data_IF_131151403058
#
_entry.id   IF_131151403058
#
_cell.length_a   1.000
_cell.length_b   1.000
_cell.length_c   1.000
_cell.angle_alpha   90.00
_cell.angle_beta   90.00
_cell.angle_gamma   90.00
#
_symmetry.space_group_name_H-M   'P 1'
#
loop_
_entity.id
_entity.type
_entity.pdbx_description
1 polymer ?
#
# COMPACT_ATOMS: atom_id res chain seq x y z
N UNK A 1 -17.54 -40.94 52.50
CA UNK A 1 -16.13 -40.52 53.10
C UNK A 1 -14.65 -40.81 52.09
N UNK A 2 -14.87 -39.34 51.57
CA UNK A 2 -14.16 -39.44 50.11
C UNK A 2 -12.38 -39.80 50.74
N UNK A 3 -11.91 -40.29 50.90
CA UNK A 3 -10.44 -40.78 51.53
C UNK A 3 -9.68 -39.23 50.54
N UNK A 4 -8.71 -38.44 51.70
CA UNK A 4 -8.08 -37.82 50.85
C UNK A 4 -6.25 -38.25 50.12
N UNK A 5 -6.74 -38.73 49.43
CA UNK A 5 -5.64 -39.08 48.22
C UNK A 5 -4.41 -38.16 48.15
N UNK A 6 -3.32 -37.96 48.95
CA UNK A 6 -2.59 -37.33 48.82
C UNK A 6 -1.19 -38.12 48.44
N UNK A 7 -0.50 -37.36 47.58
CA UNK A 7 0.38 -37.57 46.56
C UNK A 7 1.85 -37.22 47.41
N UNK A 8 3.23 -37.92 47.05
CA UNK A 8 4.45 -37.32 46.81
C UNK A 8 4.73 -36.44 45.41
N UNK A 9 5.64 -36.14 45.65
CA UNK A 9 6.25 -34.97 44.41
C UNK A 9 6.96 -35.58 43.69
N UNK A 10 7.54 -37.11 44.00
CA UNK A 10 7.79 -38.19 42.80
C UNK A 10 6.35 -38.79 42.28
N UNK A 11 5.27 -39.30 42.94
CA UNK A 11 3.97 -39.70 41.52
C UNK A 11 3.62 -38.33 41.56
N UNK A 12 3.37 -37.41 41.78
CA UNK A 12 2.91 -36.28 40.68
C UNK A 12 3.78 -36.36 39.47
N UNK A 13 5.09 -36.47 39.40
CA UNK A 13 6.00 -36.24 38.66
C UNK A 13 5.85 -37.51 37.48
N UNK A 14 5.48 -38.44 38.34
CA UNK A 14 5.01 -39.83 37.30
C UNK A 14 3.91 -39.58 36.91
N UNK A 15 2.65 -39.12 37.67
CA UNK A 15 1.42 -39.06 36.42
C UNK A 15 1.39 -37.53 35.61
N UNK A 16 2.10 -36.81 35.76
CA UNK A 16 1.77 -35.92 34.73
C UNK A 16 2.59 -35.48 34.11
N UNK A 17 3.65 -36.81 33.51
CA UNK A 17 5.13 -36.66 33.21
C UNK A 17 5.93 -35.63 33.07
N UNK A 18 5.98 -35.03 34.20
CA UNK A 18 7.06 -33.95 34.32
C UNK A 18 8.26 -33.89 35.34
N UNK A 19 9.13 -33.74 35.16
CA UNK A 19 10.45 -33.51 35.90
C UNK A 19 9.79 -33.75 37.74
N UNK A 20 10.55 -34.05 38.92
CA UNK A 20 10.62 -33.76 40.36
C UNK A 20 11.11 -32.10 40.29
N UNK A 21 11.81 -31.78 39.31
CA UNK A 21 12.41 -30.65 39.80
C UNK A 21 11.26 -29.62 39.20
N UNK A 22 10.94 -29.81 37.89
CA UNK A 22 9.39 -28.78 37.44
C UNK A 22 8.70 -28.91 38.53
N UNK A 23 8.39 -29.74 38.71
CA UNK A 23 6.99 -30.13 40.15
C UNK A 23 7.31 -28.70 41.21
N UNK A 24 8.79 -29.26 41.79
CA UNK A 24 9.16 -28.69 42.65
C UNK A 24 8.81 -26.80 41.86
N UNK A 25 9.50 -26.60 41.35
CA UNK A 25 9.63 -25.55 40.49
C UNK A 25 8.06 -24.36 40.94
N UNK A 26 7.04 -25.30 40.57
CA UNK A 26 6.16 -24.94 40.40
C UNK A 26 5.13 -24.52 41.76
N UNK A 27 5.58 -25.38 42.61
CA UNK A 27 4.95 -25.62 44.10
C UNK A 27 5.74 -24.66 44.50
N UNK A 28 7.27 -24.67 44.57
CA UNK A 28 7.90 -23.10 45.34
C UNK A 28 7.48 -21.55 44.68
N UNK A 29 7.04 -21.62 43.30
CA UNK A 29 6.06 -20.70 42.56
C UNK A 29 4.40 -20.57 43.51
N UNK A 30 3.82 -21.06 44.13
CA UNK A 30 2.69 -20.96 44.76
C UNK A 30 1.84 -21.36 43.47
N UNK A 31 1.77 -21.81 42.22
CA UNK A 31 0.94 -22.29 41.18
C UNK A 31 0.48 -23.70 41.49
N UNK A 32 1.22 -24.63 42.32
CA UNK A 32 0.77 -25.66 42.90
C UNK A 32 1.05 -26.01 44.58
N UNK A 33 0.49 -25.66 45.43
CA UNK A 33 0.25 -25.16 47.02
C UNK A 33 0.36 -26.91 47.28
N UNK A 34 1.65 -26.90 48.30
CA UNK A 34 1.28 -28.43 49.25
C UNK A 34 0.12 -28.01 50.18
N UNK A 35 -0.44 -29.40 50.10
CA UNK A 35 -1.88 -29.51 51.04
C UNK A 35 -1.02 -29.24 52.35
N UNK A 36 -0.17 -30.65 52.74
CA UNK A 36 0.49 -30.55 53.84
C UNK A 36 1.83 -30.97 53.72
N UNK A 37 2.56 -31.37 54.99
CA UNK A 37 3.77 -31.95 55.14
C UNK A 37 3.82 -33.11 56.15
N UNK A 38 3.86 -34.37 55.57
CA UNK A 38 4.03 -35.37 56.32
C UNK A 38 5.05 -35.41 58.03
N UNK A 39 5.16 -36.34 58.57
CA UNK A 39 5.96 -36.34 59.99
C UNK A 39 7.34 -36.11 59.73
N UNK A 40 8.22 -36.63 58.48
CA UNK A 40 9.01 -36.41 58.05
C UNK A 40 9.32 -34.79 57.62
N UNK A 41 8.45 -34.10 57.07
CA UNK A 41 8.75 -32.54 57.10
C UNK A 41 8.67 -33.08 55.31
N UNK A 42 8.36 -33.76 54.67
CA UNK A 42 7.87 -33.98 52.83
C UNK A 42 6.71 -33.36 52.34
N UNK A 43 6.77 -32.38 51.87
CA UNK A 43 5.37 -32.04 51.06
C UNK A 43 4.47 -32.98 50.65
N UNK A 44 3.19 -33.34 50.74
CA UNK A 44 2.42 -33.61 50.65
C UNK A 44 1.20 -32.49 49.39
N UNK A 45 0.41 -33.25 48.75
CA UNK A 45 -0.51 -32.65 47.88
C UNK A 45 -1.48 -33.35 47.54
N UNK A 46 -2.72 -32.69 46.90
CA UNK A 46 -3.93 -32.94 47.12
C UNK A 46 -4.19 -33.39 45.58
N UNK A 47 -5.66 -34.77 45.66
CA UNK A 47 -5.71 -35.19 44.35
C UNK A 47 -5.66 -34.13 43.37
N UNK A 48 -6.42 -32.56 43.38
CA UNK A 48 -6.48 -31.12 42.78
C UNK A 48 -4.94 -30.91 42.26
N UNK A 49 -3.82 -31.09 42.72
CA UNK A 49 -2.72 -30.95 42.12
C UNK A 49 -2.54 -31.45 40.79
N UNK A 50 -2.86 -33.05 40.35
CA UNK A 50 -2.46 -33.61 39.05
C UNK A 50 -3.22 -32.96 37.88
N UNK A 51 -4.66 -32.66 38.55
CA UNK A 51 -5.43 -31.93 37.32
C UNK A 51 -4.58 -30.32 37.15
N UNK A 52 -4.23 -29.54 38.04
CA UNK A 52 -3.48 -28.10 38.00
C UNK A 52 -2.17 -28.12 37.21
N UNK A 53 -1.35 -29.30 37.23
CA UNK A 53 -0.33 -29.81 36.74
C UNK A 53 -0.18 -30.21 35.29
N UNK A 54 -1.66 -30.42 34.86
CA UNK A 54 -1.42 -30.45 33.62
C UNK A 54 -2.07 -29.71 32.81
N UNK A 55 -3.06 -29.03 33.41
CA UNK A 55 -3.23 -27.54 32.97
C UNK A 55 -2.06 -26.64 33.25
N UNK A 56 -1.17 -26.67 33.74
CA UNK A 56 -0.27 -25.84 33.56
C UNK A 56 0.97 -26.06 32.33
N UNK A 57 1.07 -27.76 32.31
CA UNK A 57 1.59 -27.68 31.10
C UNK A 57 1.22 -27.53 29.49
N UNK A 58 -0.06 -27.87 29.47
CA UNK A 58 -0.83 -27.35 28.51
C UNK A 58 -0.84 -26.15 28.02
N UNK A 59 -1.48 -25.15 29.23
CA UNK A 59 -0.53 -23.74 28.87
C UNK A 59 0.41 -23.44 28.63
N UNK A 60 1.72 -23.99 29.26
CA UNK A 60 2.92 -23.81 28.81
C UNK A 60 3.32 -24.00 27.63
N UNK A 61 3.02 -25.09 26.67
CA UNK A 61 2.81 -25.50 25.55
C UNK A 61 2.18 -24.68 24.74
N UNK A 62 0.93 -24.41 24.87
CA UNK A 62 0.72 -23.40 24.05
C UNK A 62 1.39 -22.16 24.19
N UNK A 63 2.55 -21.67 24.95
CA UNK A 63 3.62 -20.34 24.86
C UNK A 63 3.16 -19.53 26.04
N UNK A 64 2.27 -19.79 26.57
CA UNK A 64 2.04 -19.27 27.99
C UNK A 64 2.94 -18.47 28.65
N UNK A 65 3.10 -17.35 29.40
CA UNK A 65 3.93 -17.08 30.66
C UNK A 65 3.64 -17.59 31.72
N UNK A 66 4.57 -17.67 33.11
CA UNK A 66 4.28 -18.15 34.01
C UNK A 66 3.26 -17.28 35.47
N UNK A 67 2.93 -15.80 35.06
CA UNK A 67 2.21 -14.61 35.39
C UNK A 67 1.00 -14.96 34.74
N UNK A 68 0.54 -15.42 33.73
CA UNK A 68 -0.14 -15.40 33.26
C UNK A 68 -1.61 -16.91 33.61
N UNK A 69 -0.61 -18.07 33.45
CA UNK A 69 -0.68 -19.00 34.44
C UNK A 69 -1.47 -19.02 35.81
N UNK A 70 -0.64 -18.33 36.43
CA UNK A 70 -0.64 -18.34 37.45
C UNK A 70 -2.33 -17.48 37.94
N UNK A 71 -2.75 -16.50 36.92
CA UNK A 71 -3.96 -15.75 37.16
C UNK A 71 -4.97 -16.88 36.86
N UNK A 72 -4.54 -17.53 35.67
CA UNK A 72 -5.90 -18.96 35.21
C UNK A 72 -5.79 -19.80 36.89
N UNK A 73 -4.96 -20.36 37.26
CA UNK A 73 -4.86 -20.96 38.40
C UNK A 73 -5.27 -20.57 39.85
N UNK A 74 -5.46 -19.42 39.82
CA UNK A 74 -6.47 -18.53 40.90
C UNK A 74 -7.42 -18.00 40.17
N UNK A 75 -8.07 -18.18 39.09
CA UNK A 75 -9.42 -18.48 38.92
C UNK A 75 -9.46 -16.62 38.48
N UNK A 76 -8.40 -15.73 38.30
CA UNK A 76 -8.29 -14.41 38.12
C UNK A 76 -8.97 -14.18 37.00
N UNK A 77 -8.51 -15.12 36.08
CA UNK A 77 -9.27 -14.74 34.21
C UNK A 77 -9.15 -16.46 34.05
N UNK A 78 -10.11 -16.53 33.05
CA UNK A 78 -10.70 -17.43 32.20
C UNK A 78 -9.55 -17.92 31.17
N UNK A 79 -9.05 -19.58 30.72
CA UNK A 79 -8.44 -20.13 30.21
C UNK A 79 -8.69 -19.52 28.96
N UNK A 80 -10.11 -19.63 28.31
CA UNK A 80 -10.40 -18.56 26.95
C UNK A 80 -9.69 -17.06 27.11
N UNK A 81 -9.88 -16.35 28.12
CA UNK A 81 -9.70 -14.94 27.58
C UNK A 81 -8.15 -15.19 27.89
N UNK A 82 -7.46 -15.47 28.20
CA UNK A 82 -5.91 -15.83 28.24
C UNK A 82 -5.49 -16.42 26.73
N UNK A 83 -6.23 -17.55 26.41
CA UNK A 83 -5.88 -17.93 25.16
C UNK A 83 -6.35 -16.80 24.09
N UNK A 84 -7.23 -16.33 24.06
CA UNK A 84 -7.53 -14.99 22.97
C UNK A 84 -6.31 -13.95 23.04
N UNK A 85 -6.30 -13.50 24.02
CA UNK A 85 -4.82 -12.31 24.19
C UNK A 85 -3.09 -13.08 23.55
N UNK A 86 -3.41 -14.48 23.48
CA UNK A 86 -2.16 -15.05 23.42
C UNK A 86 -2.13 -15.29 21.47
N UNK A 87 -3.56 -15.70 21.38
CA UNK A 87 -3.51 -15.69 19.77
C UNK A 87 -3.47 -13.96 18.90
N UNK A 88 -4.08 -13.14 19.45
CA UNK A 88 -4.16 -12.07 19.48
C UNK A 88 -2.33 -11.33 19.23
N UNK A 89 -1.53 -12.22 20.36
CA UNK A 89 -0.26 -11.54 20.36
C UNK A 89 0.84 -12.37 19.39
N UNK A 90 0.19 -13.62 19.29
CA UNK A 90 0.69 -14.69 17.79
C UNK A 90 0.47 -13.63 16.59
N UNK A 91 -0.76 -13.25 16.34
CA UNK A 91 -1.39 -12.69 14.86
C UNK A 91 -0.53 -11.66 14.75
N UNK A 92 -0.05 -10.26 15.98
CA UNK A 92 0.67 -9.34 16.12
C UNK A 92 2.40 -10.00 15.40
N UNK A 93 3.10 -11.30 16.51
CA UNK A 93 3.98 -11.65 15.57
C UNK A 93 4.36 -12.44 14.23
N UNK A 94 3.20 -12.75 13.83
CA UNK A 94 3.07 -12.96 12.20
C UNK A 94 3.57 -11.94 11.37
N UNK A 95 2.76 -11.17 11.45
CA UNK A 95 2.51 -9.66 10.92
C UNK A 95 3.95 -8.98 10.88
N UNK A 96 4.37 -9.07 11.85
CA UNK A 96 5.94 -8.43 12.03
C UNK A 96 7.01 -9.38 11.28
N UNK A 97 6.51 -10.45 11.24
CA UNK A 97 7.58 -11.73 10.97
C UNK A 97 7.56 -11.75 9.16
N UNK A 98 6.14 -11.74 8.96
CA UNK A 98 5.97 -11.51 7.59
C UNK A 98 6.38 -10.51 6.87
N UNK A 99 6.33 -9.26 7.44
CA UNK A 99 6.85 -7.89 6.88
C UNK A 99 8.12 -7.78 6.93
N UNK A 100 8.99 -8.92 7.57
CA UNK A 100 10.40 -8.69 8.28
C UNK A 100 11.20 -9.57 7.03
N UNK A 101 10.07 -10.63 6.54
CA UNK A 101 10.61 -12.03 5.28
C UNK A 101 10.31 -11.02 4.32
N UNK A 102 9.54 -10.21 3.69
CA UNK A 102 9.37 -9.60 2.67
C UNK A 102 10.24 -8.51 2.57
N UNK A 103 10.67 -7.97 3.49
CA UNK A 103 11.90 -6.65 3.71
C UNK A 103 13.35 -7.61 2.95
N UNK A 104 13.68 -9.09 3.45
CA UNK A 104 14.70 -9.19 3.25
C UNK A 104 14.66 -10.53 2.14
N UNK A 105 13.40 -10.34 1.76
CA UNK A 105 13.41 -10.61 0.15
C UNK A 105 13.99 -9.89 -0.80
N UNK A 106 12.89 -8.80 -0.52
CA UNK A 106 13.32 -7.55 -1.64
C UNK A 106 15.17 -7.28 -1.70
N UNK A 107 15.22 -7.40 -0.52
CA UNK A 107 16.81 -7.16 -0.32
C UNK A 107 17.70 -8.00 -1.28
N UNK A 108 17.15 -9.21 -0.71
CA UNK A 108 18.40 -10.19 -1.67
C UNK A 108 17.93 -10.45 -3.01
N UNK A 109 16.74 -9.99 -3.65
CA UNK A 109 16.86 -9.66 -5.29
C UNK A 109 17.12 -8.23 -5.93
N UNK A 110 17.12 -7.23 -5.29
CA UNK A 110 17.79 -6.27 -5.88
C UNK A 110 19.29 -5.86 -5.29
N UNK A 111 19.87 -6.69 -5.14
CA UNK A 111 21.77 -6.85 -4.33
C UNK A 111 21.91 -5.71 -3.74
N UNK A 112 21.01 -4.81 -2.60
CA UNK A 112 21.03 -3.64 -2.68
C UNK A 112 22.49 -3.46 -1.85
N UNK A 113 22.71 -2.31 -1.81
CA UNK A 113 24.27 -1.58 -0.54
C UNK A 113 23.14 -1.29 0.86
N UNK A 114 24.35 -1.34 1.78
CA UNK A 114 23.58 -1.19 3.04
C UNK A 114 22.57 0.15 3.43
N UNK A 115 22.94 1.24 2.37
CA UNK A 115 22.19 2.56 2.57
C UNK A 115 20.41 2.18 2.40
N UNK A 116 20.59 1.31 1.21
CA UNK A 116 19.28 0.94 0.42
C UNK A 116 18.60 0.09 1.19
N UNK A 117 18.92 -0.86 1.81
CA UNK A 117 18.91 -1.81 2.96
C UNK A 117 18.41 -1.07 3.98
N UNK A 118 18.80 -0.17 4.36
CA UNK A 118 17.88 1.24 5.41
C UNK A 118 17.28 1.71 4.73
N UNK A 119 17.12 1.92 4.21
CA UNK A 119 16.31 2.75 3.03
C UNK A 119 14.80 1.93 2.97
N UNK A 120 14.91 0.54 2.51
CA UNK A 120 13.89 0.21 2.26
C UNK A 120 13.31 -0.84 3.75
N UNK A 121 14.37 -1.01 4.64
CA UNK A 121 13.43 -1.33 5.98
C UNK A 121 13.24 -0.12 6.77
N UNK A 122 13.01 1.06 6.65
CA UNK A 122 12.29 2.52 7.18
C UNK A 122 10.85 2.14 6.10
N UNK A 123 10.73 2.42 5.09
CA UNK A 123 9.76 2.20 4.26
C UNK A 123 8.85 1.15 4.47
N UNK A 124 9.59 0.31 4.35
CA UNK A 124 8.78 -0.94 4.67
C UNK A 124 7.77 -0.92 6.64
N UNK A 125 8.06 -0.17 7.12
CA UNK A 125 8.17 -0.10 8.93
C UNK A 125 7.21 0.96 9.03
N UNK A 126 7.13 1.76 7.83
CA UNK A 126 6.04 2.88 8.19
C UNK A 126 4.71 2.48 8.15
N UNK A 127 3.98 3.16 9.40
CA UNK A 127 2.70 2.81 9.89
C UNK A 127 1.70 3.31 8.51
N UNK A 128 0.32 2.78 8.47
CA UNK A 128 -0.55 3.32 7.85
C UNK A 128 -0.92 4.45 7.33
N UNK A 129 -0.82 5.59 8.44
CA UNK A 129 -1.00 7.28 8.60
C UNK A 129 0.71 7.77 7.99
N UNK A 130 1.87 6.93 8.46
CA UNK A 130 3.04 7.77 8.01
C UNK A 130 3.30 7.34 6.43
N UNK A 131 2.75 6.37 5.58
CA UNK A 131 2.51 6.27 4.32
C UNK A 131 1.46 7.34 3.35
N UNK A 132 0.42 7.34 4.19
CA UNK A 132 -0.80 7.63 3.57
C UNK A 132 0.04 9.34 3.82
N UNK A 133 0.62 9.94 4.23
CA UNK A 133 1.35 11.26 4.74
C UNK A 133 2.69 11.67 3.53
N UNK A 134 3.25 10.03 3.28
CA UNK A 134 4.45 10.91 2.34
C UNK A 134 3.63 10.72 1.01
N UNK A 135 2.93 9.92 0.44
CA UNK A 135 2.03 10.08 -0.28
C UNK A 135 1.11 11.05 -0.51
N UNK A 136 0.64 11.46 0.66
CA UNK A 136 -0.18 13.02 0.49
C UNK A 136 0.26 13.99 0.42
N UNK A 137 1.89 14.25 0.79
CA UNK A 137 2.61 15.17 0.82
C UNK A 137 3.22 15.27 -1.21
N UNK A 138 3.50 14.07 -1.28
CA UNK A 138 3.62 14.05 -2.97
C UNK A 138 2.73 14.56 -3.97
N UNK A 139 0.99 14.20 -3.75
CA UNK A 139 -0.14 14.26 -4.24
C UNK A 139 -0.52 15.83 -4.01
N UNK A 140 -0.08 16.59 -2.70
CA UNK A 140 -0.67 17.89 -2.74
C UNK A 140 0.78 18.68 -3.04
N UNK A 141 1.76 18.54 -3.44
CA UNK A 141 3.06 19.10 -4.11
C UNK A 141 2.56 18.59 -5.63
N UNK A 142 1.69 17.53 -6.07
CA UNK A 142 1.89 17.48 -7.58
C UNK A 142 0.24 18.78 -8.01
N UNK A 143 -0.96 18.54 -7.08
CA UNK A 143 -2.06 18.85 -7.33
C UNK A 143 -2.57 20.02 -6.15
N UNK A 144 -1.98 20.03 -5.19
CA UNK A 144 -2.67 21.13 -4.24
C UNK A 144 -2.64 22.44 -4.27
N UNK A 145 -2.03 23.19 -5.27
CA UNK A 145 -2.30 24.60 -6.70
C UNK A 145 -3.61 24.79 -7.66
N UNK A 146 -4.03 23.75 -7.49
CA UNK A 146 -5.07 22.96 -8.92
C UNK A 146 -6.30 23.11 -8.41
N UNK A 147 -6.42 22.76 -7.12
CA UNK A 147 -7.98 22.44 -6.48
C UNK A 147 -8.02 24.09 -5.71
N UNK A 148 -7.18 24.91 -5.25
CA UNK A 148 -7.19 25.64 -4.30
C UNK A 148 -8.12 26.90 -4.97
N UNK A 149 -9.55 26.70 -4.63
CA UNK A 149 -10.66 27.67 -5.00
C UNK A 149 -10.40 28.82 -3.71
N UNK A 150 -9.69 28.89 -3.20
CA UNK A 150 -9.48 29.88 -2.35
C UNK A 150 -9.65 30.10 -0.93
N UNK A 151 -10.33 28.74 -0.44
CA UNK A 151 -10.92 28.26 0.93
C UNK A 151 -9.81 28.07 2.19
N UNK A 152 -8.74 28.29 1.77
CA UNK A 152 -7.69 28.66 2.67
C UNK A 152 -7.27 27.00 3.37
N UNK A 153 -7.93 26.31 3.52
CA UNK A 153 -7.51 24.98 4.39
C UNK A 153 -6.25 24.36 3.00
N UNK A 154 -5.82 24.29 3.17
CA UNK A 154 -4.39 23.61 2.63
C UNK A 154 -3.72 22.34 2.23
N UNK A 155 -5.09 21.66 2.51
CA UNK A 155 -5.54 20.02 2.15
C UNK A 155 -5.76 20.24 0.48
N UNK A 156 -6.02 19.08 0.05
CA UNK A 156 -6.44 19.02 -0.99
C UNK A 156 -7.79 18.90 -1.17
N UNK A 157 -8.72 20.01 -1.78
CA UNK A 157 -9.88 20.39 -1.54
C UNK A 157 -10.89 19.20 -1.83
N UNK A 158 -11.84 18.81 -0.95
CA UNK A 158 -12.51 17.78 -0.48
C UNK A 158 -13.47 17.52 -1.62
N UNK A 159 -13.72 18.43 -2.25
CA UNK A 159 -14.83 19.08 -3.55
C UNK A 159 -14.05 19.15 -5.06
N UNK A 160 -12.65 18.97 -5.29
CA UNK A 160 -12.42 19.44 -6.67
C UNK A 160 -12.25 18.58 -7.28
N UNK A 161 -12.24 18.54 -8.61
CA UNK A 161 -11.87 17.39 -9.79
C UNK A 161 -10.44 16.68 -9.41
N UNK A 162 -9.61 17.00 -8.62
CA UNK A 162 -8.47 16.46 -8.83
C UNK A 162 -8.43 16.09 -7.09
N UNK A 163 -9.23 16.05 -6.49
CA UNK A 163 -9.53 15.14 -5.18
C UNK A 163 -10.12 13.57 -5.74
N UNK A 164 -10.81 13.32 -6.23
CA UNK A 164 -10.59 11.80 -6.86
C UNK A 164 -9.82 11.08 -7.26
N UNK A 165 -9.07 11.89 -8.44
CA UNK A 165 -7.30 11.82 -9.01
C UNK A 165 -6.36 11.22 -7.98
N UNK A 166 -6.66 12.31 -7.17
CA UNK A 166 -5.64 12.14 -6.12
C UNK A 166 -5.73 10.93 -5.39
N UNK A 167 -7.25 10.48 -5.01
CA UNK A 167 -7.27 9.17 -4.08
C UNK A 167 -7.52 7.80 -4.96
N UNK A 168 -7.63 8.10 -6.49
CA UNK A 168 -6.95 6.57 -7.18
C UNK A 168 -5.62 6.15 -7.36
N UNK A 169 -4.45 8.00 -6.94
CA UNK A 169 -3.18 7.23 -6.53
C UNK A 169 -2.27 7.46 -5.62
N UNK A 170 -3.45 7.08 -4.66
CA UNK A 170 -2.57 6.57 -3.35
C UNK A 170 -2.61 4.86 -3.00
N UNK A 171 -1.24 4.55 -2.82
CA UNK A 171 -1.17 2.99 -2.38
C UNK A 171 -1.62 2.98 -1.02
N UNK A 172 -2.65 1.51 -1.42
CA UNK A 172 -3.19 0.68 -0.09
C UNK A 172 -2.54 -0.63 0.09
N UNK A 173 -1.19 -0.51 1.17
CA UNK A 173 -0.41 -1.77 1.36
C UNK A 173 -1.09 -2.55 2.28
N UNK A 174 -1.39 -4.07 1.59
CA UNK A 174 -2.46 -4.89 2.90
C UNK A 174 -1.84 -4.97 4.18
N UNK A 175 -2.47 -5.43 4.99
CA UNK A 175 -1.87 -5.71 6.15
C UNK A 175 -0.81 -6.95 6.12
N UNK A 176 -0.87 -7.86 5.23
CA UNK A 176 -0.05 -8.83 4.98
C UNK A 176 0.49 -8.91 3.28
N UNK A 177 1.21 -7.74 2.91
CA UNK A 177 1.80 -7.77 1.82
C UNK A 177 2.45 -8.80 1.64
N UNK A 178 2.69 -9.20 -0.02
CA UNK A 178 3.41 -9.81 -0.38
C UNK A 178 5.04 -9.11 -0.33
N UNK A 179 5.74 -9.92 -1.01
CA UNK A 179 7.52 -9.34 -0.90
C UNK A 179 7.23 -8.66 -2.53
N UNK A 180 6.42 -8.83 -3.58
CA UNK A 180 6.58 -8.01 -4.65
C UNK A 180 5.58 -6.46 -4.15
N UNK A 181 4.95 -6.71 -3.23
CA UNK A 181 3.72 -5.81 -2.64
C UNK A 181 4.91 -4.50 -2.62
N UNK A 182 5.99 -5.05 -1.38
CA UNK A 182 6.71 -4.34 -0.66
C UNK A 182 7.67 -4.00 -1.21
N UNK A 183 8.42 -4.66 -2.71
CA UNK A 183 9.02 -3.84 -3.57
C UNK A 183 8.63 -3.24 -4.19
N UNK A 184 7.49 -3.11 -4.40
CA UNK A 184 6.84 -2.00 -5.12
C UNK A 184 5.92 -0.96 -4.34
N UNK A 185 6.44 -0.87 -3.32
CA UNK A 185 6.13 0.42 -2.32
C UNK A 185 7.06 1.12 -2.28
N UNK A 186 8.69 0.17 -2.24
CA UNK A 186 9.91 1.13 -1.63
C UNK A 186 9.93 1.58 -3.23
N UNK A 187 9.76 0.78 -4.02
CA UNK A 187 10.06 1.68 -5.64
C UNK A 187 9.12 2.91 -5.70
N UNK A 188 7.99 2.70 -5.60
CA UNK A 188 7.09 4.01 -5.36
C UNK A 188 7.06 5.12 -4.46
N UNK A 189 7.59 4.81 -3.10
CA UNK A 189 7.73 5.99 -2.78
C UNK A 189 9.17 6.67 -3.25
N UNK A 190 10.18 5.73 -3.19
CA UNK A 190 11.27 6.29 -3.77
C UNK A 190 10.83 7.42 -5.33
N UNK A 191 9.91 7.02 -5.93
CA UNK A 191 9.67 7.96 -7.06
C UNK A 191 8.47 8.91 -6.78
N UNK A 192 8.04 8.93 -5.66
CA UNK A 192 6.73 9.70 -4.99
C UNK A 192 8.58 11.16 -4.34
N UNK A 193 9.13 10.32 -4.20
CA UNK A 193 10.44 11.75 -3.47
C UNK A 193 11.33 12.16 -4.57
N UNK A 194 11.18 11.59 -5.68
CA UNK A 194 12.07 12.30 -6.78
C UNK A 194 11.32 13.69 -6.90
N UNK A 195 12.22 15.21 -6.64
CA UNK A 195 11.77 16.27 -7.34
C UNK A 195 11.47 16.47 -8.83
N UNK A 196 12.39 15.90 -9.66
CA UNK A 196 12.27 15.86 -11.20
C UNK A 196 10.90 15.20 -11.40
N UNK A 197 10.41 14.13 -11.15
CA UNK A 197 9.18 13.50 -11.51
C UNK A 197 8.43 14.03 -10.85
N UNK A 198 8.26 14.51 -9.51
CA UNK A 198 7.68 15.86 -9.11
C UNK A 198 6.88 16.54 -9.72
N UNK A 199 8.04 17.46 -10.33
CA UNK A 199 7.89 18.60 -11.56
C UNK A 199 7.00 18.16 -12.69
N UNK A 200 7.66 17.03 -13.31
CA UNK A 200 7.30 16.34 -14.23
C UNK A 200 5.59 16.36 -14.02
N UNK A 201 5.08 15.60 -13.16
CA UNK A 201 3.60 15.29 -13.08
C UNK A 201 3.02 16.77 -12.60
N UNK A 202 3.43 17.65 -12.04
CA UNK A 202 3.20 18.90 -11.58
C UNK A 202 2.89 19.76 -12.98
N UNK A 203 3.83 20.23 -14.14
CA UNK A 203 3.91 20.50 -15.11
C UNK A 203 2.74 20.16 -15.84
N UNK A 204 2.43 18.76 -15.64
CA UNK A 204 1.41 17.88 -16.77
C UNK A 204 0.16 18.38 -16.34
N UNK A 205 -0.40 18.15 -14.42
CA UNK A 205 -1.18 18.58 -14.33
C UNK A 205 -1.52 20.18 -14.55
N UNK A 206 -0.83 20.97 -14.12
CA UNK A 206 -0.94 22.78 -14.66
C UNK A 206 -1.23 23.02 -15.98
N UNK A 207 -0.76 22.19 -16.99
CA UNK A 207 -1.05 22.07 -18.44
C UNK A 207 -2.90 22.02 -18.42
N UNK A 208 -2.51 20.52 -17.89
CA UNK A 208 -4.10 19.97 -18.29
C UNK A 208 -5.22 21.19 -17.45
N UNK A 209 -4.89 21.58 -16.77
CA UNK A 209 -5.56 22.59 -15.68
C UNK A 209 -5.83 23.87 -16.70
N UNK A 210 -5.01 24.51 -16.99
CA UNK A 210 -4.95 25.76 -18.34
C UNK A 210 -5.76 25.33 -19.42
N UNK A 211 -5.09 24.03 -20.14
CA UNK A 211 -6.26 23.67 -21.76
C UNK A 211 -7.76 23.32 -20.77
N UNK A 212 -8.03 23.09 -19.52
CA UNK A 212 -10.02 22.85 -19.41
C UNK A 212 -10.23 24.32 -19.61
N UNK A 213 -9.66 25.50 -18.59
CA UNK A 213 -10.07 26.40 -18.48
C UNK A 213 -10.46 27.13 -19.77
N UNK A 214 -9.53 27.11 -20.08
CA UNK A 214 -9.19 27.82 -21.45
C UNK A 214 -10.75 27.17 -22.68
N UNK A 215 -11.13 25.96 -22.45
CA UNK A 215 -11.76 25.27 -23.06
C UNK A 215 -13.61 25.40 -22.31
N UNK A 216 -13.40 25.89 -21.33
CA UNK A 216 -14.73 26.35 -20.27
C UNK A 216 -15.15 28.16 -21.11
N UNK A 217 -13.91 28.90 -21.03
CA UNK A 217 -14.42 30.16 -21.51
C UNK A 217 -14.57 30.29 -22.88
N UNK A 218 -14.17 29.17 -23.75
CA UNK A 218 -14.23 29.17 -25.00
C UNK A 218 -16.03 28.78 -25.54
N UNK A 219 -16.56 27.67 -24.90
CA UNK A 219 -17.84 27.38 -24.79
C UNK A 219 -18.91 28.07 -24.20
N UNK A 220 -18.47 28.82 -23.17
CA UNK A 220 -19.74 30.13 -22.37
C UNK A 220 -20.80 28.66 -22.01
N UNK A 221 -20.35 27.49 -21.12
CA UNK A 221 -20.99 27.00 -20.59
C UNK A 221 -20.94 26.52 -18.92
N UNK A 222 -21.77 27.10 -17.95
CA UNK A 222 -21.13 26.56 -16.77
C UNK A 222 -22.15 25.13 -16.89
N UNK A 223 -21.16 24.24 -16.41
CA UNK A 223 -21.59 23.09 -15.38
C UNK A 223 -21.92 21.85 -17.06
N UNK A 224 -21.08 21.04 -16.51
CA UNK A 224 -20.78 19.42 -16.92
C UNK A 224 -21.44 18.70 -15.56
N UNK A 225 -22.46 18.52 -15.19
CA UNK A 225 -22.78 17.37 -13.93
C UNK A 225 -22.07 16.06 -13.99
N UNK A 226 -21.51 15.87 -12.52
CA UNK A 226 -20.73 14.96 -12.06
C UNK A 226 -21.45 13.50 -12.62
N UNK A 227 -20.69 12.77 -13.56
CA UNK A 227 -21.19 11.46 -13.88
C UNK A 227 -20.64 10.81 -12.08
N UNK A 228 -21.85 9.57 -12.25
CA UNK A 228 -22.04 9.08 -11.27
C UNK A 228 -21.07 7.68 -10.82
N UNK A 229 -20.46 8.07 -9.01
CA UNK A 229 -19.60 7.52 -8.86
C UNK A 229 -19.93 5.85 -8.52
N UNK A 230 -20.29 4.92 -9.22
CA UNK A 230 -20.62 3.60 -9.03
C UNK A 230 -19.47 2.90 -9.21
N UNK A 231 -18.73 3.03 -11.34
CA UNK A 231 -18.21 2.75 -12.07
C UNK A 231 -16.68 2.82 -11.74
N UNK A 232 -16.57 3.98 -10.41
CA UNK A 232 -15.32 4.57 -9.87
C UNK A 232 -13.86 3.79 -10.17
N UNK A 233 -13.87 2.93 -9.29
CA UNK A 233 -12.63 2.17 -9.26
C UNK A 233 -11.36 1.84 -10.59
N UNK A 234 -12.70 1.27 -11.80
CA UNK A 234 -11.92 0.98 -13.16
C UNK A 234 -11.31 2.28 -14.11
N UNK A 235 -12.59 2.91 -13.90
CA UNK A 235 -12.22 4.04 -14.18
C UNK A 235 -11.03 5.01 -13.85
N UNK A 236 -11.12 4.69 -12.74
CA UNK A 236 -9.92 5.74 -11.70
C UNK A 236 -8.58 5.29 -12.28
N UNK A 237 -8.43 4.40 -12.23
CA UNK A 237 -7.04 3.29 -12.53
C UNK A 237 -6.90 3.86 -14.07
N UNK A 238 -8.22 3.82 -15.00
CA UNK A 238 -8.06 4.84 -16.16
C UNK A 238 -7.69 5.69 -16.39
N UNK A 239 -8.29 6.56 -15.42
CA UNK A 239 -8.10 8.35 -15.50
C UNK A 239 -6.78 8.70 -14.50
N UNK A 240 -6.38 8.05 -13.86
CA UNK A 240 -4.82 8.53 -13.23
C UNK A 240 -3.76 7.76 -14.23
N UNK A 241 -3.99 7.37 -15.66
CA UNK A 241 -3.45 7.55 -17.03
C UNK A 241 -3.47 8.88 -17.43
N UNK A 242 -5.29 8.92 -17.18
CA UNK A 242 -5.54 10.36 -18.29
C UNK A 242 -5.90 11.55 -17.08
N UNK A 243 -5.31 12.31 -17.05
CA UNK A 243 -5.90 13.68 -16.27
C UNK A 243 -7.37 13.82 -16.54
N UNK A 244 -8.00 15.13 -16.00
CA UNK A 244 -9.68 14.53 -16.03
C UNK A 244 -10.84 15.15 -17.42
N UNK A 245 -10.02 14.87 -18.75
CA UNK A 245 -10.59 15.08 -19.86
C UNK A 245 -9.70 13.98 -20.34
N UNK A 246 -10.85 13.24 -21.74
CA UNK A 246 -10.33 12.77 -22.42
C UNK A 246 -10.01 13.53 -23.55
N UNK A 247 -8.77 13.80 -23.39
CA UNK A 247 -8.12 14.93 -24.35
C UNK A 247 -6.93 14.05 -25.43
N UNK A 248 -5.98 15.05 -24.50
CA UNK A 248 -4.84 14.37 -25.59
C UNK A 248 -4.01 12.40 -25.63
N UNK A 249 -4.24 12.14 -24.37
CA UNK A 249 -3.87 11.04 -24.45
C UNK A 249 -4.73 9.74 -25.07
N UNK A 250 -6.68 9.96 -24.85
CA UNK A 250 -7.27 9.55 -25.78
C UNK A 250 -7.40 9.83 -27.38
N UNK A 251 -7.26 10.67 -27.71
CA UNK A 251 -6.43 10.95 -29.03
C UNK A 251 -5.71 10.74 -29.87
N UNK A 252 -4.22 10.58 -28.73
CA UNK A 252 -3.22 9.53 -29.32
C UNK A 252 -3.63 8.27 -29.09
N UNK A 253 -4.03 7.54 -28.49
CA UNK A 253 -4.77 6.36 -28.37
C UNK A 253 -5.06 5.64 -29.89
N UNK A 254 -6.49 6.83 -30.02
CA UNK A 254 -7.50 6.84 -31.28
C UNK A 254 -6.66 6.81 -32.55
N UNK A 255 -5.61 7.37 -32.92
CA UNK A 255 -4.96 8.30 -34.15
C UNK A 255 -4.24 7.35 -34.34
N UNK A 256 -3.12 7.26 -32.85
CA UNK A 256 -1.55 6.25 -33.20
C UNK A 256 -2.09 4.91 -33.47
N UNK A 257 -2.88 4.55 -32.42
CA UNK A 257 -2.91 3.33 -32.04
C UNK A 257 -3.05 2.13 -33.34
N UNK A 258 -4.22 2.91 -34.28
CA UNK A 258 -3.82 1.77 -36.04
C UNK A 258 -2.52 2.27 -36.20
N UNK A 259 -2.23 2.95 -36.43
CA UNK A 259 -0.86 3.53 -37.58
C UNK A 259 0.31 2.57 -36.35
N UNK A 260 0.36 2.49 -35.30
CA UNK A 260 1.39 1.46 -34.28
C UNK A 260 1.33 0.04 -34.71
N UNK A 261 -0.38 -0.23 -34.73
CA UNK A 261 -0.90 -1.81 -34.94
C UNK A 261 -0.74 -1.45 -36.93
N UNK A 262 -0.47 -1.01 -37.29
CA UNK A 262 -0.21 -1.40 -39.08
C UNK A 262 1.03 -1.43 -39.27
N UNK A 263 2.31 -0.84 -38.06
CA UNK A 263 4.02 -0.68 -38.33
C UNK A 263 3.87 0.65 -39.39
N UNK A 264 3.36 1.49 -39.27
CA UNK A 264 3.32 3.14 -40.03
C UNK A 264 4.92 3.51 -39.26
N UNK A 265 5.72 3.76 -40.07
CA UNK A 265 7.11 4.33 -39.42
C UNK A 265 6.49 6.29 -39.21
N UNK A 266 7.25 6.33 -37.87
CA UNK A 266 6.64 7.72 -37.37
C UNK A 266 7.35 9.74 -38.25
N UNK A 267 8.12 8.71 -39.56
CA UNK A 267 8.50 9.39 -40.11
C UNK A 267 7.98 9.76 -41.99
N UNK A 268 7.03 8.67 -42.09
CA UNK A 268 6.16 8.31 -43.30
C UNK A 268 5.27 9.61 -43.81
N UNK A 269 4.94 9.42 -45.06
CA UNK A 269 4.20 10.24 -45.30
C UNK A 269 2.60 9.97 -44.73
N UNK A 270 2.30 8.84 -44.63
CA UNK A 270 0.84 8.36 -43.73
C UNK A 270 0.96 8.86 -42.41
N UNK A 271 1.87 9.21 -41.80
CA UNK A 271 2.05 9.37 -40.44
C UNK A 271 1.57 10.88 -40.26
N UNK A 272 2.29 11.61 -41.22
CA UNK A 272 1.75 13.09 -41.12
C UNK A 272 0.27 13.59 -41.68
N UNK A 273 -0.78 12.74 -42.06
CA UNK A 273 -1.79 12.70 -42.02
C UNK A 273 -2.77 12.54 -40.30
N UNK A 274 -2.15 11.63 -39.74
CA UNK A 274 -2.30 11.38 -37.80
C UNK A 274 -1.60 12.53 -37.13
N UNK A 275 -0.65 13.05 -37.90
CA UNK A 275 0.05 14.15 -37.15
C UNK A 275 -1.02 15.45 -37.17
N UNK A 276 -1.19 15.75 -38.65
CA UNK A 276 -1.99 16.75 -38.94
C UNK A 276 -3.58 16.80 -37.74
N UNK A 277 -4.31 15.90 -37.83
CA UNK A 277 -5.28 15.65 -37.31
C UNK A 277 -4.97 15.73 -35.41
N UNK A 278 -3.50 14.81 -34.87
CA UNK A 278 -3.16 15.45 -33.63
C UNK A 278 -3.21 16.48 -33.52
N UNK A 279 -3.13 17.22 -34.77
CA UNK A 279 -2.25 18.98 -34.07
C UNK A 279 -3.45 19.71 -34.05
N UNK A 280 -4.75 19.70 -34.78
CA UNK A 280 -5.84 19.87 -35.46
C UNK A 280 -6.88 19.66 -34.02
N UNK A 281 -6.81 18.58 -33.51
CA UNK A 281 -7.67 18.01 -32.05
C UNK A 281 -6.70 18.59 -30.39
N UNK A 282 -5.82 18.87 -30.90
CA UNK A 282 -5.33 19.80 -29.96
C UNK A 282 -4.91 21.36 -29.97
N UNK A 283 -4.86 21.80 -30.88
CA UNK A 283 -5.58 22.74 -31.33
C UNK A 283 -6.67 23.56 -30.73
N UNK A 284 -7.97 22.85 -31.12
CA UNK A 284 -9.39 23.04 -30.36
C UNK A 284 -9.58 22.99 -29.19
N UNK A 285 -8.29 22.11 -28.41
CA UNK A 285 -8.78 22.33 -27.04
C UNK A 285 -7.74 23.59 -26.33
N UNK A 286 -6.57 23.93 -26.99
CA UNK A 286 -6.04 25.24 -26.32
C UNK A 286 -6.60 26.14 -27.35
N UNK A 287 -7.74 26.25 -27.97
CA UNK A 287 -8.76 27.57 -28.35
C UNK A 287 -8.93 28.63 -28.14
N UNK A 288 -8.22 28.78 -26.60
CA UNK A 288 -8.06 30.30 -26.07
C UNK A 288 -7.29 30.64 -25.61
N UNK A 289 -5.90 29.79 -25.41
CA UNK A 289 -4.92 29.90 -24.62
C UNK A 289 -3.96 30.54 -25.47
N UNK A 290 -3.84 30.38 -26.99
CA UNK A 290 -2.78 30.33 -27.68
C UNK A 290 -3.30 31.00 -28.72
N UNK A 291 -2.43 32.57 -29.19
CA UNK A 291 -2.76 33.01 -30.89
C UNK A 291 -2.03 32.01 -31.53
N UNK A 292 -2.53 31.40 -32.59
CA UNK A 292 -2.16 31.45 -34.01
C UNK A 292 -1.72 31.11 -34.78
N UNK A 293 0.11 30.65 -34.46
CA UNK A 293 0.88 29.80 -35.47
C UNK A 293 0.61 28.37 -35.05
N UNK A 294 0.65 27.65 -36.23
CA UNK A 294 0.46 26.20 -35.78
C UNK A 294 2.03 25.46 -36.00
N UNK A 295 2.81 26.32 -36.08
CA UNK A 295 4.86 26.11 -35.19
C UNK A 295 4.53 25.73 -33.92
N UNK A 296 4.07 26.95 -33.52
CA UNK A 296 4.04 27.06 -31.94
C UNK A 296 3.30 26.27 -31.47
N UNK A 297 2.30 25.38 -32.02
CA UNK A 297 0.96 24.63 -31.14
C UNK A 297 2.16 22.84 -31.28
N UNK A 298 2.24 22.72 -32.45
CA UNK A 298 3.03 21.78 -32.60
C UNK A 298 4.34 21.95 -31.56
N UNK A 299 4.99 22.79 -31.52
CA UNK A 299 5.99 22.31 -30.35
C UNK A 299 5.58 22.53 -29.01
N UNK A 300 4.00 22.86 -28.63
CA UNK A 300 3.87 22.42 -27.36
C UNK A 300 3.24 21.43 -27.28
N UNK A 301 2.56 20.91 -28.59
CA UNK A 301 2.27 19.12 -28.87
C UNK A 301 3.56 18.54 -28.33
N UNK A 302 4.67 18.56 -29.04
CA UNK A 302 5.72 17.92 -28.98
C UNK A 302 5.90 17.56 -27.43
N UNK A 303 6.30 18.73 -26.91
CA UNK A 303 6.34 18.81 -25.78
C UNK A 303 5.89 18.23 -24.63
N UNK A 304 4.30 18.52 -24.60
CA UNK A 304 3.22 17.60 -23.56
C UNK A 304 3.56 16.01 -23.89
N UNK A 305 3.54 15.77 -25.24
CA UNK A 305 4.07 14.16 -25.66
C UNK A 305 5.22 13.76 -24.54
N UNK A 306 6.43 14.92 -25.07
CA UNK A 306 7.45 14.32 -24.55
C UNK A 306 7.13 14.34 -22.87
N UNK A 307 6.88 14.63 -22.28
CA UNK A 307 6.49 14.81 -21.18
C UNK A 307 5.44 13.79 -20.78
N UNK A 308 4.65 13.12 -21.62
CA UNK A 308 3.48 11.81 -21.04
C UNK A 308 4.56 10.52 -21.57
N UNK A 309 5.30 10.97 -22.37
CA UNK A 309 6.24 9.60 -22.73
C UNK A 309 7.51 8.77 -21.64
N UNK A 310 7.64 10.29 -20.44
CA UNK A 310 8.59 9.72 -19.55
C UNK A 310 7.85 8.08 -18.54
N UNK A 311 9.20 7.16 -18.72
CA UNK A 311 8.74 5.69 -18.43
C UNK A 311 8.35 5.57 -16.79
N UNK A 312 8.82 6.89 -16.28
CA UNK A 312 8.52 6.84 -14.50
C UNK A 312 7.06 7.29 -14.35
N UNK A 313 6.29 7.99 -15.17
CA UNK A 313 4.74 7.69 -15.28
C UNK A 313 3.73 6.75 -14.75
N UNK A 314 4.47 6.02 -16.01
CA UNK A 314 3.72 4.68 -16.16
C UNK A 314 4.16 3.65 -15.42
N UNK A 315 5.65 3.38 -15.34
CA UNK A 315 5.76 2.48 -13.99
C UNK A 315 5.68 3.07 -12.78
N UNK A 316 5.28 4.02 -12.57
CA UNK A 316 4.12 4.69 -10.96
C UNK A 316 2.94 3.89 -11.27
N UNK A 317 2.03 3.91 -11.92
CA UNK A 317 0.90 3.30 -12.36
C UNK A 317 1.19 1.53 -12.27
N UNK A 318 1.77 0.95 -12.40
CA UNK A 318 2.09 -0.76 -12.78
C UNK A 318 2.66 -0.80 -11.32
N UNK A 319 3.70 0.04 -10.79
CA UNK A 319 3.76 -0.04 -8.88
C UNK A 319 2.32 0.36 -8.44
N UNK A 320 1.64 1.09 -8.66
CA UNK A 320 0.33 1.53 -7.83
C UNK A 320 -0.35 0.10 -7.75
N UNK A 321 -0.70 -0.78 -8.88
CA UNK A 321 -1.60 -1.48 -9.22
C UNK A 321 -0.92 -2.63 -8.97
N UNK A 322 0.12 -3.30 -8.22
CA UNK A 322 0.91 -4.19 -7.54
C UNK A 322 0.71 -3.68 -6.31
N UNK A 323 1.22 -2.74 -5.74
CA UNK A 323 0.75 -2.52 -3.95
C UNK A 323 -0.65 -2.83 -3.87
N UNK A 324 -1.83 -2.02 -4.73
CA UNK A 324 -2.99 -2.44 -4.25
C UNK A 324 -3.62 -3.74 -4.90
N UNK A 325 -3.24 -4.58 -5.43
CA UNK A 325 -3.58 -5.71 -5.99
C UNK A 325 -4.49 -6.09 -6.73
N UNK A 326 -4.48 -4.70 -7.71
CA UNK A 326 -4.77 -4.41 -8.91
C UNK A 326 -4.37 -5.33 -10.26
N UNK A 327 -5.37 -5.30 -11.58
CA UNK A 327 -4.42 -5.74 -12.65
C UNK A 327 -3.80 -4.76 -13.05
N UNK A 328 -3.03 -5.13 -13.88
CA UNK A 328 -1.84 -4.59 -14.72
C UNK A 328 -2.51 -3.10 -15.33
N UNK A 329 -2.25 -2.09 -15.67
CA UNK A 329 -3.02 -0.99 -16.58
C UNK A 329 -2.06 -1.38 -17.57
N UNK A 330 -3.40 -1.25 -18.69
CA UNK A 330 -2.89 -0.93 -20.18
C UNK A 330 -1.72 -0.09 -20.72
N UNK A 331 -0.75 -0.68 -21.18
CA UNK A 331 0.68 0.48 -21.64
C UNK A 331 -0.04 1.26 -23.14
N UNK A 332 0.35 2.01 -22.88
CA UNK A 332 0.18 3.21 -23.87
C UNK A 332 1.70 3.62 -24.48
N UNK A 333 2.43 3.37 -24.07
CA UNK A 333 3.85 3.36 -24.12
C UNK A 333 4.23 3.52 -25.80
N UNK A 334 4.06 2.77 -26.05
CA UNK A 334 3.86 2.23 -27.85
C UNK A 334 3.24 3.57 -28.69
N UNK A 335 2.29 3.99 -28.46
CA UNK A 335 1.67 5.03 -28.83
C UNK A 335 1.91 6.72 -28.66
N UNK A 336 2.15 6.38 -27.75
CA UNK A 336 2.81 8.19 -27.27
C UNK A 336 4.43 8.37 -27.79
N UNK A 337 5.05 7.30 -27.79
CA UNK A 337 6.61 6.97 -28.31
C UNK A 337 6.45 7.16 -29.94
N UNK A 338 5.94 6.48 -30.20
CA UNK A 338 5.15 6.58 -31.83
C UNK A 338 5.21 8.14 -32.19
N UNK A 339 3.79 8.74 -31.35
CA UNK A 339 3.39 10.30 -31.27
C UNK A 339 4.82 11.36 -31.20
N UNK A 340 5.24 11.09 -30.18
CA UNK A 340 6.27 11.95 -29.51
C UNK A 340 7.39 11.94 -31.58
N UNK A 341 7.87 10.52 -31.54
CA UNK A 341 8.67 10.82 -32.84
C UNK A 341 8.05 11.14 -34.03
N UNK A 342 6.62 11.16 -34.26
CA UNK A 342 5.95 11.79 -35.91
C UNK A 342 5.66 13.07 -35.44
N UNK A 343 5.50 14.02 -34.17
CA UNK A 343 5.54 15.08 -34.43
C UNK A 343 6.75 15.96 -34.04
N UNK A 344 7.78 15.40 -33.96
CA UNK A 344 9.45 16.02 -34.12
C UNK A 344 9.91 16.21 -35.16
#
# INVERSE_FOLDING_TARGET
MNGDTTYTIGELARRTGLTVKTVRFYSNQGIVPPADRNPAGHRRYGADAVARLELVRTLRELGLGLPAIRRVVERELTPADVAAAQAEAIDVQIRVLRLRRAVLGTVARLGSTPEELTLVHQLARLTEDERGHLIGEFLAGVFGRIGDDGTGDGGIGRGGRFAAVARSLTPELPEEPSVEQVEAWVELARLAGDTGFRALLRGLAEAEAAEAEAADAAEGVAGAEAADAAEGVVVAVRAAAHLPRPGLAVAVRELAGPAVAAGVEPDSVEAAAVVAELVERYGRWCAGAVPGDAGALRDRLAERLGAMADPRRERYLELLAVVNGWAAPESWAAEVNWAVRAVA
#
